data_IF_324455736344
#
_entry.id   IF_324455736344
#
_cell.length_a   1.000
_cell.length_b   1.000
_cell.length_c   1.000
_cell.angle_alpha   90.00
_cell.angle_beta   90.00
_cell.angle_gamma   90.00
#
_symmetry.space_group_name_H-M   'P 1'
#
loop_
_entity.id
_entity.type
_entity.pdbx_description
1 polymer ?
#
# COMPACT_ATOMS: atom_id res chain seq x y z
N UNK A 1 81.43 43.41 -31.08
CA UNK A 1 80.54 44.26 -31.07
C UNK A 1 78.99 43.75 -30.01
N UNK A 2 78.62 43.51 -29.44
CA UNK A 2 77.47 44.10 -28.58
C UNK A 2 76.43 42.32 -28.71
N UNK A 3 75.82 42.44 -27.23
CA UNK A 3 75.31 41.13 -26.53
C UNK A 3 73.79 40.60 -27.29
N UNK A 4 73.06 39.89 -26.92
CA UNK A 4 71.31 39.73 -26.66
C UNK A 4 71.37 38.62 -27.20
N UNK A 5 69.82 37.73 -26.13
CA UNK A 5 69.42 37.16 -25.20
C UNK A 5 68.27 35.95 -25.28
N UNK A 6 67.91 35.34 -24.40
CA UNK A 6 66.97 35.00 -24.25
C UNK A 6 66.99 33.20 -24.80
N UNK A 7 67.05 32.15 -23.28
CA UNK A 7 66.79 30.67 -23.73
C UNK A 7 65.22 30.64 -22.83
N UNK A 8 64.61 30.07 -23.57
CA UNK A 8 63.23 29.78 -22.56
C UNK A 8 62.95 28.38 -22.99
N UNK A 9 62.41 27.79 -22.21
CA UNK A 9 62.42 26.10 -21.82
C UNK A 9 62.03 25.18 -22.83
N UNK A 10 62.39 23.74 -22.92
CA UNK A 10 61.87 23.32 -24.01
C UNK A 10 61.20 21.62 -22.89
N UNK A 11 59.67 21.12 -23.65
CA UNK A 11 59.25 20.14 -23.98
C UNK A 11 58.09 19.59 -22.81
N UNK A 12 56.95 19.29 -23.19
CA UNK A 12 55.88 17.84 -23.05
C UNK A 12 55.05 18.01 -24.55
N UNK A 13 55.07 17.71 -25.27
CA UNK A 13 54.94 15.29 -25.58
C UNK A 13 53.72 15.14 -24.84
N UNK A 14 53.05 14.58 -25.61
CA UNK A 14 52.34 13.59 -26.38
C UNK A 14 51.10 13.97 -26.79
N UNK A 15 50.76 13.27 -28.32
CA UNK A 15 50.84 11.79 -28.60
C UNK A 15 48.95 11.28 -28.57
N UNK A 16 48.73 10.99 -29.85
CA UNK A 16 47.46 10.22 -30.48
C UNK A 16 46.10 10.62 -30.46
N UNK A 17 45.16 10.95 -31.18
CA UNK A 17 44.94 10.25 -31.91
C UNK A 17 43.41 9.53 -31.53
N UNK A 18 42.42 9.99 -31.86
CA UNK A 18 41.02 8.71 -32.83
C UNK A 18 39.90 9.81 -32.29
N UNK A 19 38.99 9.97 -34.05
CA UNK A 19 37.53 10.32 -33.80
C UNK A 19 37.09 9.67 -32.57
N UNK A 20 35.85 10.18 -32.32
CA UNK A 20 35.20 10.02 -31.63
C UNK A 20 33.68 10.49 -32.62
N UNK A 21 33.09 9.64 -32.98
CA UNK A 21 32.08 9.25 -33.83
C UNK A 21 30.75 9.29 -33.10
N UNK A 22 30.13 10.49 -33.10
CA UNK A 22 28.40 10.89 -33.12
C UNK A 22 27.93 9.75 -33.45
N UNK A 23 28.06 8.79 -32.87
CA UNK A 23 26.43 7.46 -32.99
C UNK A 23 26.10 7.27 -31.60
N UNK A 24 24.61 7.46 -31.52
CA UNK A 24 24.21 6.51 -30.39
C UNK A 24 23.51 7.35 -29.16
N UNK A 25 22.16 8.29 -29.42
CA UNK A 25 21.57 8.67 -28.48
C UNK A 25 20.05 8.44 -28.96
N UNK A 26 20.05 6.67 -28.63
CA UNK A 26 18.55 6.02 -28.69
C UNK A 26 18.60 4.74 -27.66
N UNK A 27 19.56 4.30 -27.32
CA UNK A 27 20.17 3.58 -26.21
C UNK A 27 20.25 3.80 -25.08
N UNK A 28 20.36 5.43 -24.79
CA UNK A 28 20.31 5.82 -23.21
C UNK A 28 19.36 6.33 -22.86
N UNK A 29 18.43 6.63 -24.06
CA UNK A 29 17.05 7.37 -23.33
C UNK A 29 16.25 6.29 -23.05
N UNK A 30 16.54 4.88 -24.02
CA UNK A 30 15.74 3.48 -23.23
C UNK A 30 16.33 2.86 -22.27
N UNK A 31 17.76 2.96 -21.91
CA UNK A 31 18.05 2.40 -20.23
C UNK A 31 17.82 3.38 -18.93
N UNK A 32 17.16 4.64 -19.50
CA UNK A 32 17.18 5.57 -18.49
C UNK A 32 15.92 5.18 -18.25
N UNK A 33 15.19 5.14 -19.25
CA UNK A 33 13.24 4.87 -18.96
C UNK A 33 13.19 3.72 -18.68
N UNK A 34 13.72 2.81 -18.84
CA UNK A 34 13.69 1.04 -18.50
C UNK A 34 14.31 0.87 -17.12
N UNK A 35 15.17 1.68 -16.41
CA UNK A 35 15.54 2.72 -15.01
C UNK A 35 14.47 2.82 -13.89
N UNK A 36 13.78 3.93 -14.75
CA UNK A 36 12.68 4.92 -14.54
C UNK A 36 11.71 4.07 -14.46
N UNK A 37 11.21 2.99 -15.24
CA UNK A 37 9.50 2.21 -14.89
C UNK A 37 10.14 1.05 -13.92
N UNK A 38 11.27 0.34 -14.29
CA UNK A 38 12.06 -0.56 -12.84
C UNK A 38 11.80 0.25 -11.52
N UNK A 39 11.89 1.24 -11.69
CA UNK A 39 11.99 1.90 -10.00
C UNK A 39 11.04 2.40 -9.43
N UNK A 40 9.88 3.04 -10.86
CA UNK A 40 8.14 2.81 -10.25
C UNK A 40 7.76 1.92 -9.44
N UNK A 41 8.02 0.13 -10.86
CA UNK A 41 7.60 -0.82 -10.34
C UNK A 41 7.80 -0.86 -8.86
N UNK A 42 9.58 -1.05 -8.42
CA UNK A 42 10.16 -1.19 -7.43
C UNK A 42 9.38 -0.52 -6.28
N UNK A 43 8.98 1.18 -6.89
CA UNK A 43 8.48 2.04 -5.71
C UNK A 43 6.61 1.19 -5.64
N UNK A 44 6.09 1.01 -6.70
CA UNK A 44 4.78 0.38 -6.29
C UNK A 44 4.51 -0.68 -5.77
N UNK A 45 5.39 -1.33 -5.95
CA UNK A 45 5.57 -2.92 -4.83
C UNK A 45 6.32 -2.50 -3.52
N UNK A 46 6.70 -1.13 -2.91
CA UNK A 46 7.20 -0.99 -1.96
C UNK A 46 6.19 -0.90 -1.37
N UNK A 47 5.44 -0.05 -1.89
CA UNK A 47 3.97 0.27 -1.39
C UNK A 47 2.86 -0.46 -1.11
N UNK A 48 3.14 -1.48 -2.43
CA UNK A 48 1.76 -2.64 -1.56
C UNK A 48 2.45 -3.37 -0.66
N UNK A 49 3.17 -3.76 -0.54
CA UNK A 49 3.62 -4.02 1.11
C UNK A 49 3.34 -3.27 2.19
N UNK A 50 4.05 -1.94 2.54
CA UNK A 50 3.25 -0.96 3.16
C UNK A 50 2.27 -1.34 3.70
N UNK A 51 1.03 -1.01 2.36
CA UNK A 51 -0.61 -1.25 2.64
C UNK A 51 -0.68 -2.49 3.05
N UNK A 52 -0.30 -3.50 2.45
CA UNK A 52 -0.59 -4.79 3.58
C UNK A 52 -0.07 -4.83 4.58
N UNK A 53 0.62 -4.51 5.31
CA UNK A 53 1.47 -4.71 6.68
C UNK A 53 0.68 -3.65 7.25
N UNK A 54 -0.45 -2.26 7.01
CA UNK A 54 -1.41 -1.51 7.36
C UNK A 54 -2.82 -2.47 7.76
N UNK A 55 -2.68 -2.88 7.11
CA UNK A 55 -4.17 -3.86 6.47
C UNK A 55 -3.79 -4.85 7.14
N UNK A 56 -2.99 -5.81 7.64
CA UNK A 56 -2.48 -7.07 8.39
C UNK A 56 -2.99 -6.20 9.48
N UNK A 57 -2.82 -5.24 10.30
CA UNK A 57 -2.66 -4.37 11.71
C UNK A 57 -4.14 -4.30 11.51
N UNK A 58 -5.05 -3.99 10.96
CA UNK A 58 -6.72 -2.82 11.18
C UNK A 58 -7.26 -4.90 10.17
N UNK A 59 -7.32 -5.80 9.54
CA UNK A 59 -7.39 -6.92 9.36
C UNK A 59 -6.92 -8.23 10.00
N UNK A 60 -6.42 -8.12 11.18
CA UNK A 60 -6.08 -9.37 12.02
C UNK A 60 -4.44 -9.80 11.16
N UNK A 61 -4.78 -10.45 10.27
CA UNK A 61 -4.14 -11.03 9.02
C UNK A 61 -3.68 -10.39 8.13
N UNK A 62 -2.33 -10.43 7.57
CA UNK A 62 -1.96 -10.18 6.61
C UNK A 62 -2.74 -11.17 5.21
N UNK A 63 -3.43 -12.55 5.40
CA UNK A 63 -3.62 -13.35 4.38
C UNK A 63 -5.06 -12.23 4.34
N UNK A 64 -6.07 -11.83 4.99
CA UNK A 64 -7.22 -11.32 5.29
C UNK A 64 -6.70 -9.75 4.24
N UNK A 65 -5.95 -8.96 4.72
CA UNK A 65 -5.33 -8.00 3.83
C UNK A 65 -5.08 -8.16 2.77
N UNK A 66 -4.34 -8.98 2.14
CA UNK A 66 -4.21 -9.32 0.60
C UNK A 66 -5.11 -10.00 0.06
N UNK A 67 -6.52 -10.81 0.53
CA UNK A 67 -7.52 -11.00 0.06
C UNK A 67 -8.46 -9.84 -0.29
N UNK A 68 -8.27 -8.74 0.71
CA UNK A 68 -8.79 -7.18 0.51
C UNK A 68 -8.31 -6.31 -0.61
N UNK A 69 -6.94 -6.56 -0.59
CA UNK A 69 -5.94 -5.54 -1.58
C UNK A 69 -6.98 -5.87 -2.86
N UNK A 70 -6.47 -7.51 -2.94
CA UNK A 70 -7.32 -7.93 -4.59
C UNK A 70 -8.28 -7.93 -4.92
N UNK A 71 -9.54 -7.50 -3.88
CA UNK A 71 -11.32 -7.67 -3.59
C UNK A 71 -11.05 -5.78 -4.42
N UNK A 72 -10.43 -4.52 -3.89
CA UNK A 72 -10.09 -3.75 -4.22
C UNK A 72 -9.82 -3.22 -5.74
N UNK A 73 -8.98 -3.95 -6.29
CA UNK A 73 -8.92 -4.48 -8.09
C UNK A 73 -9.73 -4.72 -8.46
N UNK A 74 -10.58 -6.35 -7.91
CA UNK A 74 -11.32 -6.49 -8.87
C UNK A 74 -12.27 -6.83 -7.80
N UNK A 75 -13.57 -5.96 -7.81
CA UNK A 75 -14.78 -6.05 -6.95
C UNK A 75 -15.77 -7.07 -8.06
N UNK A 76 -16.55 -7.80 -7.31
CA UNK A 76 -17.44 -9.03 -7.48
C UNK A 76 -16.75 -10.19 -7.79
N UNK A 77 -15.36 -10.65 -7.09
CA UNK A 77 -14.73 -11.87 -7.36
C UNK A 77 -15.22 -12.74 -6.68
N UNK A 78 -15.03 -14.17 -7.23
CA UNK A 78 -15.40 -15.45 -6.28
C UNK A 78 -14.61 -16.08 -5.34
N UNK A 79 -14.64 -16.75 -4.44
CA UNK A 79 -13.74 -17.33 -3.99
C UNK A 79 -12.88 -18.20 -4.66
N UNK A 80 -12.64 -18.54 -5.68
CA UNK A 80 -11.76 -19.01 -6.77
C UNK A 80 -11.06 -18.16 -7.43
N UNK A 81 -11.55 -17.63 -7.89
CA UNK A 81 -10.30 -16.05 -8.42
C UNK A 81 -9.80 -15.65 -7.58
N UNK A 82 -10.35 -15.06 -6.26
CA UNK A 82 -9.32 -14.67 -5.16
C UNK A 82 -8.18 -15.84 -5.05
N UNK A 83 -8.52 -16.90 -5.04
CA UNK A 83 -6.96 -18.26 -4.78
C UNK A 83 -6.64 -17.99 -5.48
N UNK A 84 -6.91 -18.12 -6.85
CA UNK A 84 -6.02 -17.86 -8.14
C UNK A 84 -5.10 -16.43 -7.90
N UNK A 85 -5.55 -15.43 -7.49
CA UNK A 85 -5.36 -14.16 -7.93
C UNK A 85 -4.36 -13.59 -6.73
N UNK A 86 -4.24 -14.32 -5.51
CA UNK A 86 -3.58 -13.85 -3.85
C UNK A 86 -2.31 -15.31 -3.62
N UNK A 87 -2.60 -16.00 -4.61
CA UNK A 87 -1.82 -17.50 -4.44
C UNK A 87 -2.24 -18.14 -3.33
N UNK A 88 -3.26 -17.61 -2.73
CA UNK A 88 -3.74 -19.02 -1.53
C UNK A 88 -3.81 -19.57 -1.82
N UNK A 89 -4.01 -20.67 -0.30
CA UNK A 89 -5.28 -22.25 -0.68
C UNK A 89 -6.65 -21.72 -0.60
N UNK A 90 -6.86 -22.68 -1.59
CA UNK A 90 -8.47 -22.00 -1.50
C UNK A 90 -9.50 -22.70 -0.28
N UNK A 91 -9.01 -23.37 0.64
CA UNK A 91 -10.07 -23.49 1.69
C UNK A 91 -9.49 -22.48 2.81
N UNK A 92 -8.21 -21.40 2.99
CA UNK A 92 -8.15 -20.10 3.64
C UNK A 92 -8.66 -19.22 2.97
N UNK A 93 -8.68 -18.81 1.81
CA UNK A 93 -9.64 -17.60 0.76
C UNK A 93 -11.14 -18.20 1.60
N UNK A 94 -11.36 -19.33 1.37
CA UNK A 94 -13.08 -19.42 1.87
C UNK A 94 -13.52 -19.44 3.34
N UNK A 95 -12.61 -19.39 4.12
CA UNK A 95 -12.39 -18.77 5.56
C UNK A 95 -12.31 -17.72 5.96
N UNK A 96 -10.95 -17.38 5.75
CA UNK A 96 -10.89 -16.00 5.47
C UNK A 96 -11.69 -14.94 4.93
N UNK A 97 -12.63 -14.94 3.95
CA UNK A 97 -13.57 -14.16 3.43
C UNK A 97 -15.42 -14.61 3.58
N UNK A 98 -15.50 -15.68 5.00
CA UNK A 98 -16.30 -16.22 5.95
C UNK A 98 -16.24 -14.86 6.78
N UNK A 99 -14.88 -14.79 7.23
CA UNK A 99 -14.57 -13.77 8.50
C UNK A 99 -15.00 -12.67 8.26
N UNK A 100 -14.08 -12.21 7.14
CA UNK A 100 -13.91 -10.68 7.07
C UNK A 100 -15.65 -10.41 6.54
N UNK A 101 -16.54 -11.36 5.77
CA UNK A 101 -17.88 -11.25 5.63
C UNK A 101 -19.01 -10.69 7.06
N UNK A 102 -18.33 -11.54 7.86
CA UNK A 102 -18.86 -11.61 9.40
C UNK A 102 -18.99 -10.20 9.96
N UNK A 103 -17.96 -9.86 9.94
CA UNK A 103 -17.27 -8.39 9.97
C UNK A 103 -17.33 -7.27 9.18
N UNK A 104 -18.48 -7.69 8.47
CA UNK A 104 -18.47 -6.38 7.58
C UNK A 104 -18.13 -5.52 7.11
N UNK A 105 -16.67 -6.35 6.46
CA UNK A 105 -15.27 -5.92 5.69
C UNK A 105 -15.50 -6.03 4.20
N UNK A 106 -16.27 -7.44 4.14
CA UNK A 106 -16.73 -7.29 2.16
C UNK A 106 -17.99 -7.79 2.50
N UNK A 107 -18.63 -7.52 1.35
CA UNK A 107 -20.20 -8.37 1.09
C UNK A 107 -19.93 -9.29 0.11
N UNK A 108 -20.83 -10.02 0.06
CA UNK A 108 -20.72 -11.70 0.00
C UNK A 108 -22.35 -11.18 -1.08
N UNK A 109 -22.39 -11.80 -2.57
CA UNK A 109 -23.84 -11.94 -3.28
C UNK A 109 -23.54 -12.96 -4.04
N UNK A 110 -24.89 -13.66 -4.21
CA UNK A 110 -25.11 -14.64 -5.07
C UNK A 110 -25.03 -13.97 -6.55
N UNK A 111 -23.90 -15.07 -7.48
CA UNK A 111 -23.96 -14.35 -8.66
C UNK A 111 -25.30 -15.15 -9.48
N UNK A 112 -26.17 -14.35 -10.37
CA UNK A 112 -27.15 -14.49 -10.89
C UNK A 112 -26.61 -15.30 -12.38
N UNK A 113 -26.82 -16.62 -12.43
CA UNK A 113 -26.23 -17.14 -13.31
C UNK A 113 -27.67 -18.12 -13.79
N UNK A 114 -27.70 -18.55 -15.24
CA UNK A 114 -28.78 -18.69 -15.90
C UNK A 114 -28.74 -20.35 -16.20
N UNK A 115 -28.11 -20.94 -15.65
CA UNK A 115 -27.64 -22.42 -15.70
C UNK A 115 -27.99 -22.92 -15.06
N UNK A 116 -28.23 -24.48 -15.45
CA UNK A 116 -28.14 -25.27 -13.99
C UNK A 116 -27.27 -25.67 -13.55
N UNK A 117 -26.62 -25.12 -12.16
CA UNK A 117 -25.38 -25.34 -11.70
C UNK A 117 -25.93 -24.02 -10.53
N UNK A 118 -24.67 -24.77 -9.34
CA UNK A 118 -25.01 -23.68 -8.06
C UNK A 118 -24.24 -22.71 -8.19
N UNK A 119 -24.75 -21.72 -7.75
CA UNK A 119 -24.52 -19.62 -7.83
C UNK A 119 -23.47 -19.62 -7.52
N UNK A 120 -21.92 -19.03 -7.79
CA UNK A 120 -20.87 -19.19 -6.80
C UNK A 120 -21.32 -17.53 -6.14
N UNK A 121 -20.56 -17.37 -5.07
CA UNK A 121 -20.97 -16.17 -4.37
C UNK A 121 -19.76 -15.37 -4.64
N UNK A 122 -20.32 -14.24 -5.02
CA UNK A 122 -19.03 -13.00 -5.54
C UNK A 122 -18.56 -12.17 -4.15
N UNK A 123 -17.79 -11.38 -4.40
CA UNK A 123 -17.34 -10.57 -2.71
C UNK A 123 -16.83 -8.98 -3.19
N UNK A 124 -17.15 -8.68 -2.40
CA UNK A 124 -16.82 -6.96 -2.85
C UNK A 124 -16.29 -6.51 -1.53
N UNK A 125 -14.87 -5.81 -1.53
CA UNK A 125 -14.61 -4.96 -0.41
C UNK A 125 -14.86 -3.53 -0.14
N UNK A 126 -15.33 -3.50 1.52
CA UNK A 126 -15.66 -1.53 1.77
C UNK A 126 -14.44 -0.89 1.27
N UNK A 127 -15.12 0.24 1.21
CA UNK A 127 -14.92 1.13 1.20
C UNK A 127 -13.00 1.39 2.26
N UNK A 128 -11.61 1.82 2.04
CA UNK A 128 -11.05 1.82 2.98
C UNK A 128 -11.30 2.91 3.63
N UNK A 129 -11.84 4.18 3.74
CA UNK A 129 -12.00 4.90 4.48
C UNK A 129 -13.47 4.27 5.59
N UNK A 130 -14.25 3.68 5.16
CA UNK A 130 -15.12 2.43 6.01
C UNK A 130 -14.50 1.72 7.05
N UNK A 131 -13.56 1.41 6.30
CA UNK A 131 -12.27 0.36 7.16
C UNK A 131 -11.83 0.87 8.36
N UNK A 132 -11.31 2.34 8.17
CA UNK A 132 -11.02 2.91 9.41
C UNK A 132 -11.71 4.02 10.57
N UNK A 133 -13.08 3.79 9.83
CA UNK A 133 -13.81 4.17 10.49
C UNK A 133 -14.40 2.90 11.75
N UNK A 134 -14.34 2.07 11.13
CA UNK A 134 -14.56 1.00 11.93
C UNK A 134 -13.44 1.50 13.16
N UNK A 135 -12.55 0.94 13.14
CA UNK A 135 -11.11 0.55 13.65
C UNK A 135 -11.24 2.04 14.82
N UNK A 136 -11.18 2.91 13.95
CA UNK A 136 -11.56 4.30 15.02
C UNK A 136 -12.64 4.32 15.96
N UNK A 137 -13.76 3.84 15.92
CA UNK A 137 -14.78 3.54 16.50
C UNK A 137 -14.61 2.42 17.60
N UNK A 138 -13.42 1.54 17.48
CA UNK A 138 -13.22 0.61 18.54
C UNK A 138 -12.07 1.45 19.41
N UNK A 139 -11.02 2.03 18.69
CA UNK A 139 -9.89 2.32 19.85
C UNK A 139 -10.62 3.68 20.89
N UNK A 140 -11.27 4.48 20.40
CA UNK A 140 -12.44 5.10 20.71
C UNK A 140 -13.12 4.61 22.20
N UNK A 141 -13.77 3.53 21.78
CA UNK A 141 -14.53 2.52 22.97
C UNK A 141 -13.36 1.78 24.10
N UNK A 142 -12.23 1.24 23.65
CA UNK A 142 -11.77 1.00 24.04
C UNK A 142 -10.79 2.11 25.72
N UNK A 143 -10.11 2.99 24.63
CA UNK A 143 -9.79 4.45 25.21
C UNK A 143 -11.05 4.60 26.54
N UNK A 144 -11.99 4.91 26.29
CA UNK A 144 -13.14 5.13 27.11
C UNK A 144 -13.21 4.23 27.55
N UNK A 145 -13.33 2.84 27.98
CA UNK A 145 -13.31 1.88 28.62
C UNK A 145 -12.35 2.21 30.13
N UNK A 146 -10.88 2.69 29.42
CA UNK A 146 -9.88 2.56 29.95
C UNK A 146 -9.94 3.97 31.74
N UNK A 147 -10.04 4.69 30.35
CA UNK A 147 -10.83 6.19 31.25
C UNK A 147 -11.87 5.85 32.24
N UNK A 148 -12.76 5.20 32.19
CA UNK A 148 -13.70 4.67 32.82
C UNK A 148 -13.11 3.68 33.92
N UNK A 149 -12.18 3.26 33.70
CA UNK A 149 -11.41 1.92 34.60
C UNK A 149 -10.89 2.73 35.46
N UNK A 150 -10.18 3.85 35.27
CA UNK A 150 -8.78 4.68 36.14
C UNK A 150 -9.46 5.19 37.23
N UNK A 151 -10.76 5.70 36.63
CA UNK A 151 -11.58 6.37 37.25
C UNK A 151 -11.96 5.92 38.52
N UNK A 152 -12.42 4.77 38.91
CA UNK A 152 -13.38 3.67 39.59
C UNK A 152 -11.85 3.38 40.67
N UNK A 153 -11.01 3.09 39.97
CA UNK A 153 -9.66 2.97 40.88
C UNK A 153 -9.07 3.59 41.60
N UNK A 154 -9.02 4.91 41.06
CA UNK A 154 -8.15 6.42 41.36
C UNK A 154 -9.05 7.02 42.63
N UNK A 155 -10.53 6.38 42.80
CA UNK A 155 -11.32 6.97 44.07
C UNK A 155 -11.62 8.48 43.26
N UNK A 156 -11.33 9.21 42.62
CA UNK A 156 -11.87 10.14 41.61
C UNK A 156 -13.24 10.56 41.39
N UNK A 157 -14.32 10.43 42.43
CA UNK A 157 -15.46 11.22 42.77
C UNK A 157 -15.48 12.71 42.96
N UNK A 158 -14.45 13.50 42.39
CA UNK A 158 -14.49 14.65 41.59
C UNK A 158 -15.85 14.75 40.56
N UNK A 159 -16.58 15.52 40.94
CA UNK A 159 -17.79 16.41 40.13
C UNK A 159 -16.83 16.66 38.72
N UNK A 160 -15.83 16.34 38.33
CA UNK A 160 -15.24 17.22 36.96
C UNK A 160 -15.72 15.61 36.13
N UNK A 161 -16.64 16.16 34.94
CA UNK A 161 -17.10 15.90 33.86
C UNK A 161 -16.16 15.68 32.96
N UNK A 162 -15.12 15.14 32.95
CA UNK A 162 -14.00 14.35 31.97
C UNK A 162 -14.99 13.94 30.30
N UNK A 163 -15.16 14.96 29.42
CA UNK A 163 -15.89 14.28 28.24
C UNK A 163 -15.50 13.19 27.58
N UNK A 164 -15.76 12.02 27.32
CA UNK A 164 -15.35 11.34 26.70
C UNK A 164 -15.01 11.36 25.19
N UNK A 165 -13.58 10.96 25.41
CA UNK A 165 -12.65 11.36 24.12
C UNK A 165 -13.19 10.54 22.79
N UNK A 166 -13.41 11.26 21.82
CA UNK A 166 -14.10 11.48 20.64
C UNK A 166 -12.92 11.81 19.42
N UNK A 167 -12.78 10.67 18.34
CA UNK A 167 -12.51 10.70 17.60
C UNK A 167 -12.87 11.30 16.25
N UNK A 168 -12.65 11.87 15.70
CA UNK A 168 -13.60 12.67 14.17
C UNK A 168 -12.63 12.02 12.99
N UNK A 169 -13.06 11.96 12.28
CA UNK A 169 -12.25 11.94 10.73
C UNK A 169 -13.29 12.49 10.29
N UNK A 170 -12.35 13.12 9.22
CA UNK A 170 -12.84 13.85 8.03
C UNK A 170 -12.63 13.01 6.69
N UNK A 171 -13.96 13.04 6.16
CA UNK A 171 -13.70 12.42 4.29
C UNK A 171 -13.64 13.62 3.57
N UNK A 172 -12.28 13.90 3.39
CA UNK A 172 -11.65 14.95 1.92
C UNK A 172 -12.71 14.67 0.97
N UNK A 173 -13.80 14.07 1.04
CA UNK A 173 -14.65 13.95 -0.21
C UNK A 173 -15.56 15.48 -0.94
N UNK A 174 -15.09 16.62 -0.92
CA UNK A 174 -15.51 17.85 -1.11
C UNK A 174 -14.40 17.95 -2.57
N UNK A 175 -15.01 17.29 -3.92
CA UNK A 175 -14.79 18.25 -5.27
C UNK A 175 -15.34 17.75 -6.34
#
# INVERSE_FOLDING_TARGET
MSTDDSSDDPTESGSADETVADHGDESTEQTTRERLEAEADRAVAEFDENVVDLLAWLLDTETRARIFVFLRQNPHATSEEVANGTGLYPSTVREALAELHDEEMVSRRKRKNSGAGNNPYEYEAIAPSELVRGAVGQVQSQLNTLFNLDRRLLGDDGDGDVEPVTITVRDDTDE
#
